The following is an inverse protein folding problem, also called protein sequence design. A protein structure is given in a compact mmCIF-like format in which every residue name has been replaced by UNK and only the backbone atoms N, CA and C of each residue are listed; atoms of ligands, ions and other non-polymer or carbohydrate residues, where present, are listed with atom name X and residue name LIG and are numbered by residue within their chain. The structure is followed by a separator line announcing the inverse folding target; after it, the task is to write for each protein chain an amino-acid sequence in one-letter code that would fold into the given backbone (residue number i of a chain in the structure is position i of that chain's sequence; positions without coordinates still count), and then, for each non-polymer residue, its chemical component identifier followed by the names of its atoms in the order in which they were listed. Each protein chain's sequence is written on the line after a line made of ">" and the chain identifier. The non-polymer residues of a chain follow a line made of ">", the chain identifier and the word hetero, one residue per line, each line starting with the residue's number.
data_IF_560548365967
#
_entry.id   IF_560548365967
#
_cell.length_a   1.000
_cell.length_b   1.000
_cell.length_c   1.000
_cell.angle_alpha   90.00
_cell.angle_beta   90.00
_cell.angle_gamma   90.00
#
_symmetry.space_group_name_H-M   'P 1'
#
loop_
_entity.id
_entity.type
_entity.pdbx_description
1 polymer ?
#
# COMPACT_ATOMS: atom_id res chain seq x y z
N UNK A 1 27.22 8.97 10.62
CA UNK A 1 26.86 9.89 10.88
C UNK A 1 26.41 9.93 11.08
N UNK A 2 26.49 9.61 10.31
CA UNK A 2 26.32 10.26 10.19
C UNK A 2 25.47 11.02 10.50
N UNK A 3 25.17 10.29 9.88
CA UNK A 3 24.31 10.75 9.48
C UNK A 3 24.02 11.67 10.06
N UNK A 4 24.19 11.48 9.83
CA UNK A 4 23.92 12.11 9.59
C UNK A 4 23.32 12.40 9.30
N UNK A 5 23.44 12.53 8.95
CA UNK A 5 22.64 12.63 8.54
C UNK A 5 22.31 13.54 8.52
N UNK A 6 22.47 13.11 8.63
CA UNK A 6 22.29 13.80 8.64
C UNK A 6 21.68 13.69 8.25
N UNK A 7 20.99 13.86 8.17
CA UNK A 7 20.86 13.84 8.42
C UNK A 7 19.76 13.78 8.17
N UNK A 8 20.14 13.77 8.52
CA UNK A 8 19.44 13.71 8.22
C UNK A 8 18.84 13.37 8.32
N UNK A 9 19.35 12.56 8.06
CA UNK A 9 18.26 12.65 8.13
C UNK A 9 18.31 12.38 7.56
N UNK A 10 17.94 11.85 7.75
CA UNK A 10 17.90 11.36 7.34
C UNK A 10 18.17 10.59 7.43
N UNK A 11 17.76 10.72 7.55
CA UNK A 11 17.75 10.05 7.75
C UNK A 11 17.71 9.89 7.66
N UNK A 12 17.93 10.10 8.07
CA UNK A 12 17.60 10.37 7.63
C UNK A 12 17.27 10.29 7.53
N UNK A 13 17.43 9.71 7.21
CA UNK A 13 17.30 9.43 6.66
C UNK A 13 17.87 9.23 6.83
N UNK A 14 17.70 9.71 7.23
CA UNK A 14 18.23 9.65 7.10
C UNK A 14 18.80 9.62 7.53
N UNK A 15 19.17 8.95 7.83
CA UNK A 15 19.47 8.64 7.70
C UNK A 15 20.08 7.61 8.20
N UNK A 16 19.18 7.32 7.46
CA UNK A 16 19.93 6.25 7.41
C UNK A 16 20.16 6.34 6.53
N UNK A 17 20.95 6.80 6.41
CA UNK A 17 21.25 6.40 5.69
C UNK A 17 22.10 5.99 5.08
N UNK A 18 22.76 5.86 5.42
CA UNK A 18 23.01 5.78 4.82
C UNK A 18 22.83 3.90 4.72
N UNK A 19 22.61 3.73 4.95
CA UNK A 19 22.47 2.80 5.02
C UNK A 19 21.28 2.92 3.92
N UNK A 20 21.24 2.13 3.43
CA UNK A 20 21.08 1.76 2.52
C UNK A 20 19.95 1.15 2.25
N UNK A 21 18.80 2.32 2.38
CA UNK A 21 17.52 2.15 2.08
C UNK A 21 17.06 1.04 0.80
N UNK A 22 18.27 1.38 -0.19
CA UNK A 22 17.83 0.55 -1.18
C UNK A 22 17.79 -1.16 -1.29
N UNK A 23 19.65 -1.35 0.02
CA UNK A 23 19.52 -2.54 -0.09
C UNK A 23 18.62 -3.30 1.09
N UNK A 24 17.83 -2.26 2.11
CA UNK A 24 16.67 -3.26 2.47
C UNK A 24 15.43 -3.51 1.99
N UNK A 25 15.44 -2.89 0.89
CA UNK A 25 14.24 -3.01 0.10
C UNK A 25 14.45 -4.27 -0.91
N UNK A 26 15.80 -4.28 -1.16
CA UNK A 26 16.21 -5.33 -2.15
C UNK A 26 15.99 -6.87 -1.12
N UNK A 27 16.18 -7.02 0.52
CA UNK A 27 15.85 -8.39 0.78
C UNK A 27 14.44 -8.52 1.51
N UNK A 28 14.06 -7.40 1.12
CA UNK A 28 12.23 -7.61 1.19
C UNK A 28 11.64 -8.23 0.22
N UNK A 29 10.59 -8.95 1.00
CA UNK A 29 9.38 -9.81 -0.13
C UNK A 29 8.20 -8.82 0.27
N UNK A 30 8.45 -7.91 -0.85
CA UNK A 30 7.22 -7.22 -1.35
C UNK A 30 6.03 -7.51 -2.33
N UNK A 31 5.14 -7.32 -2.27
CA UNK A 31 3.75 -7.70 -2.61
C UNK A 31 2.96 -6.63 -2.86
N UNK A 32 2.35 -7.05 -4.15
CA UNK A 32 1.20 -5.95 -4.05
C UNK A 32 -0.38 -6.43 -3.86
N UNK A 33 -0.93 -5.32 -3.19
CA UNK A 33 -2.67 -5.78 -3.00
C UNK A 33 -3.36 -4.99 -3.94
N UNK A 34 -3.71 -6.27 -4.56
CA UNK A 34 -4.51 -5.94 -6.08
C UNK A 34 -6.03 -6.33 -5.48
N UNK A 35 -6.93 -4.97 -5.70
CA UNK A 35 -8.41 -4.71 -5.73
C UNK A 35 -8.95 -4.95 -6.66
N UNK A 36 -10.24 -5.55 -6.45
CA UNK A 36 -10.55 -6.06 -7.83
C UNK A 36 -11.94 -5.30 -8.11
N UNK A 37 -12.30 -4.77 -9.10
CA UNK A 37 -13.74 -4.32 -9.62
C UNK A 37 -14.86 -5.81 -9.29
N UNK A 38 -16.00 -4.84 -8.25
CA UNK A 38 -17.35 -5.94 -8.24
C UNK A 38 -18.51 -5.26 -8.30
N UNK A 39 -19.54 -5.88 -8.20
CA UNK A 39 -21.34 -5.03 -8.88
C UNK A 39 -21.38 -4.89 -6.95
N UNK A 40 -21.21 -5.01 -6.29
CA UNK A 40 -21.63 -4.94 -5.09
C UNK A 40 -20.87 -3.64 -3.84
N UNK A 41 -20.13 -3.54 -4.69
CA UNK A 41 -19.26 -3.08 -2.69
C UNK A 41 -19.54 -1.80 -3.67
N UNK A 42 -19.50 -0.43 -2.89
CA UNK A 42 -19.79 1.10 -3.72
C UNK A 42 -18.36 1.88 -3.17
N UNK A 43 -18.12 2.90 -4.12
CA UNK A 43 -17.10 3.46 -3.99
C UNK A 43 -16.63 3.81 -2.77
N UNK A 44 -17.70 4.70 -1.61
CA UNK A 44 -17.30 5.27 -0.60
C UNK A 44 -16.75 3.81 0.45
N UNK A 45 -17.33 2.79 0.44
CA UNK A 45 -16.87 1.49 0.97
C UNK A 45 -15.65 1.26 0.89
N UNK A 46 -14.76 1.49 -0.53
CA UNK A 46 -13.77 1.23 -1.00
C UNK A 46 -12.63 2.69 -0.36
N UNK A 47 -13.42 3.51 -1.15
CA UNK A 47 -12.44 4.37 -0.35
C UNK A 47 -12.48 4.88 1.46
N UNK A 48 -13.12 4.13 1.71
CA UNK A 48 -12.38 4.44 3.38
C UNK A 48 -11.74 3.47 3.67
N UNK A 49 -12.17 2.22 3.18
CA UNK A 49 -11.32 0.87 3.61
C UNK A 49 -9.55 1.40 3.05
N UNK A 50 -9.40 2.12 2.06
CA UNK A 50 -8.08 2.69 1.64
C UNK A 50 -7.53 3.48 2.61
N UNK A 51 -8.99 4.41 3.15
CA UNK A 51 -8.00 5.15 4.00
C UNK A 51 -7.75 5.01 5.39
N UNK A 52 -8.75 3.55 5.84
CA UNK A 52 -8.29 3.11 7.05
C UNK A 52 -6.76 2.22 7.22
N UNK A 53 -7.07 1.35 5.96
CA UNK A 53 -6.30 0.39 6.08
C UNK A 53 -4.93 0.64 5.30
N UNK A 54 -4.73 1.54 4.54
CA UNK A 54 -3.80 1.79 3.90
C UNK A 54 -2.98 3.19 4.31
N UNK A 55 -4.09 4.01 5.18
CA UNK A 55 -3.81 5.35 5.65
C UNK A 55 -3.35 5.94 3.82
N UNK A 56 -4.07 5.86 3.35
CA UNK A 56 -4.09 6.85 2.14
C UNK A 56 -4.85 8.14 1.93
N UNK A 57 -4.61 9.35 1.21
CA UNK A 57 -5.36 10.45 1.27
C UNK A 57 -6.75 10.12 0.70
N UNK A 58 -7.73 10.84 1.02
CA UNK A 58 -9.02 10.85 0.68
C UNK A 58 -8.73 10.91 -0.64
N UNK A 59 -8.30 11.99 -1.28
CA UNK A 59 -7.89 12.24 -3.25
C UNK A 59 -7.31 10.61 -3.27
N UNK A 60 -6.51 10.51 -3.08
CA UNK A 60 -5.58 8.95 -3.60
C UNK A 60 -6.45 7.74 -3.54
N UNK A 61 -7.45 7.78 -2.31
CA UNK A 61 -8.47 6.87 -2.08
C UNK A 61 -9.05 6.79 -3.34
N UNK A 62 -9.72 8.26 -3.80
CA UNK A 62 -10.52 8.22 -4.84
C UNK A 62 -10.26 7.34 -6.22
N UNK A 63 -9.08 8.12 -6.30
CA UNK A 63 -8.72 7.87 -7.50
C UNK A 63 -8.52 5.93 -7.74
N UNK A 64 -8.22 5.35 -6.49
CA UNK A 64 -7.72 4.33 -6.66
C UNK A 64 -9.44 3.89 -7.26
N UNK A 65 -10.51 3.91 -6.40
CA UNK A 65 -11.36 3.44 -6.49
C UNK A 65 -11.89 3.74 -8.40
N UNK A 66 -11.71 4.98 -8.61
CA UNK A 66 -12.22 5.15 -10.02
C UNK A 66 -11.35 4.45 -11.03
N UNK A 67 -9.96 4.40 -10.76
CA UNK A 67 -9.10 3.36 -11.71
C UNK A 67 -9.76 1.64 -11.67
N UNK A 68 -9.77 1.57 -10.34
CA UNK A 68 -11.03 0.14 -10.14
C UNK A 68 -12.20 -0.23 -10.84
N UNK A 69 -12.54 0.81 -10.49
CA UNK A 69 -14.58 1.02 -11.24
C UNK A 69 -13.93 0.98 -13.01
N UNK A 70 -13.05 1.48 -13.70
CA UNK A 70 -13.01 1.84 -15.00
C UNK A 70 -12.23 0.61 -15.57
N UNK A 71 -11.22 0.07 -14.91
CA UNK A 71 -10.06 -0.91 -15.80
C UNK A 71 -10.36 -2.29 -14.76
N UNK A 72 -11.37 -2.50 -13.98
CA UNK A 72 -11.46 -3.87 -13.37
C UNK A 72 -10.32 -4.09 -12.37
N UNK A 73 -9.43 -3.53 -11.99
CA UNK A 73 -8.24 -3.62 -10.90
C UNK A 73 -7.52 -2.45 -10.44
N UNK A 74 -6.94 -2.70 -9.65
CA UNK A 74 -5.78 -1.67 -9.33
C UNK A 74 -5.20 -2.13 -8.50
N UNK A 75 -3.72 -1.62 -7.97
CA UNK A 75 -2.91 -1.88 -7.33
C UNK A 75 -3.05 -1.25 -5.97
N UNK A 76 -3.38 -1.16 -4.83
CA UNK A 76 -4.03 -0.65 -4.07
C UNK A 76 -2.42 -0.04 -2.95
N UNK A 77 -1.94 -1.45 -2.84
CA UNK A 77 -0.35 -0.70 -1.96
C UNK A 77 0.54 -1.36 -2.43
N UNK A 78 1.67 -1.67 -2.04
CA UNK A 78 2.51 -2.49 -2.32
C UNK A 78 3.38 -2.58 -0.99
N UNK A 79 3.38 -3.66 -0.12
CA UNK A 79 3.86 -3.95 1.11
C UNK A 79 4.74 -5.22 1.24
N UNK A 80 5.62 -5.44 2.86
CA UNK A 80 6.21 -6.60 2.88
C UNK A 80 4.68 -7.55 3.40
N UNK A 81 5.62 -8.80 3.06
CA UNK A 81 4.10 -10.27 3.07
C UNK A 81 3.43 -10.04 4.30
N UNK A 82 4.12 -10.45 4.84
CA UNK A 82 2.89 -10.07 6.30
C UNK A 82 1.47 -8.83 6.70
N UNK A 83 2.01 -7.58 6.02
CA UNK A 83 1.48 -6.57 5.81
C UNK A 83 0.22 -6.42 4.90
N UNK A 84 1.17 -7.36 3.78
CA UNK A 84 0.37 -7.61 2.52
C UNK A 84 -1.17 -8.08 2.91
N UNK A 85 -0.87 -9.66 3.64
CA UNK A 85 -1.65 -10.45 3.75
C UNK A 85 -2.85 -9.88 4.56
N UNK A 86 -2.54 -8.97 6.07
CA UNK A 86 -2.79 -8.59 6.98
C UNK A 86 -3.69 -7.68 6.21
N UNK A 87 -3.66 -6.82 4.92
CA UNK A 87 -4.69 -5.98 4.50
C UNK A 87 -5.31 -6.49 3.72
N UNK A 88 -4.88 -7.73 3.17
CA UNK A 88 -5.92 -8.67 2.05
C UNK A 88 -7.33 -8.82 3.02
N UNK A 89 -6.96 -9.68 4.33
CA UNK A 89 -7.96 -10.28 5.37
C UNK A 89 -8.81 -9.05 5.68
N UNK A 90 -8.12 -7.64 6.14
CA UNK A 90 -9.44 -6.46 6.30
C UNK A 90 -10.23 -6.22 5.10
N UNK A 91 -9.59 -6.81 3.65
CA UNK A 91 -10.54 -5.92 2.61
C UNK A 91 -11.41 -6.62 2.59
N UNK A 92 -11.61 -8.30 2.69
CA UNK A 92 -11.70 -9.49 2.62
C UNK A 92 -13.32 -9.11 3.85
N UNK A 93 -13.02 -8.31 5.10
CA UNK A 93 -13.86 -8.75 6.35
C UNK A 93 -14.28 -7.39 5.84
N UNK A 94 -14.51 -6.74 4.69
CA UNK A 94 -15.56 -5.32 4.01
C UNK A 94 -16.19 -5.64 2.93
N UNK A 95 -16.09 -7.29 2.40
CA UNK A 95 -16.27 -7.94 1.30
C UNK A 95 -15.98 -7.05 -0.10
N UNK A 96 -14.39 -6.50 0.26
CA UNK A 96 -13.90 -6.07 -1.13
C UNK A 96 -12.71 -7.08 -1.43
N UNK A 97 -13.05 -7.19 -2.93
CA UNK A 97 -12.33 -8.58 -3.30
C UNK A 97 -10.73 -7.96 -3.62
N UNK A 98 -10.24 -9.00 -3.38
CA UNK A 98 -8.86 -8.13 -2.93
C UNK A 98 -7.58 -9.39 -3.51
N UNK A 99 -6.52 -9.56 -3.71
CA UNK A 99 -6.13 -10.47 -3.86
C UNK A 99 -4.57 -10.15 -3.82
N UNK A 100 -3.47 -11.04 -3.53
CA UNK A 100 -1.79 -10.74 -3.65
C UNK A 100 -1.41 -11.28 -5.04
N UNK A 101 0.07 -10.04 -5.19
CA UNK A 101 0.67 -10.92 -6.50
C UNK A 101 2.21 -10.60 -5.89
N UNK A 102 2.95 -11.13 -5.94
CA UNK A 102 4.41 -10.50 -6.04
C UNK A 102 4.81 -9.15 -6.63
N UNK A 103 5.17 -8.19 -6.01
CA UNK A 103 5.55 -6.65 -6.63
C UNK A 103 6.81 -6.75 -7.49
#
# INVERSE_FOLDING_TARGET
>A
MTLTLSQPGTIDAAVLTDVDVDAFFETEDLWAVIVWNDDVTTFQTVIQAFVEIFNHSVERADQLAWTIHQTGKAVAAVRPKDEAEAAVRALHLRLISASLARA
#
